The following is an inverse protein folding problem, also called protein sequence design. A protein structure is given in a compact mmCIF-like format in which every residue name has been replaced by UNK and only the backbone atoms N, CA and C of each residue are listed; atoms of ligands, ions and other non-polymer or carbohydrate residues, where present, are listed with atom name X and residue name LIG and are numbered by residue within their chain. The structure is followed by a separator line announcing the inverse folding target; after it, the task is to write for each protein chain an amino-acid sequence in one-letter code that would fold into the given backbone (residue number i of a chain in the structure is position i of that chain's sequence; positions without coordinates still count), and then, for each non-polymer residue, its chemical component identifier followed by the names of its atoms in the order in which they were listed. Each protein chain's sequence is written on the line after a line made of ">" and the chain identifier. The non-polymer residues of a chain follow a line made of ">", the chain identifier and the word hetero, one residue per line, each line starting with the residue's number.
data_IF_434012235358
#
_entry.id   IF_434012235358
#
_cell.length_a   1.000
_cell.length_b   1.000
_cell.length_c   1.000
_cell.angle_alpha   90.00
_cell.angle_beta   90.00
_cell.angle_gamma   90.00
#
_symmetry.space_group_name_H-M   'P 1'
#
loop_
_entity.id
_entity.type
_entity.pdbx_description
1 polymer ?
#
# COMPACT_ATOMS: atom_id res chain seq x y z
N UNK A 1 2.82 -10.53 7.09
CA UNK A 1 3.93 -10.44 7.90
C UNK A 1 3.31 -9.49 9.06
N UNK A 2 4.21 -9.38 10.27
CA UNK A 2 4.20 -8.19 11.09
C UNK A 2 4.88 -7.08 11.03
N UNK A 3 4.58 -6.02 10.76
CA UNK A 3 5.00 -4.70 10.89
C UNK A 3 5.87 -4.54 12.18
N UNK A 4 7.09 -3.83 12.56
CA UNK A 4 7.62 -3.78 13.90
C UNK A 4 7.18 -2.45 14.07
N UNK A 5 6.70 -2.58 15.64
CA UNK A 5 6.05 -1.27 16.22
C UNK A 5 6.93 -0.40 15.80
N UNK A 6 8.20 0.29 16.01
CA UNK A 6 9.19 1.05 15.37
C UNK A 6 8.60 1.87 14.34
N UNK A 7 7.88 1.43 13.25
CA UNK A 7 7.58 1.45 12.06
C UNK A 7 5.81 1.89 12.12
N UNK A 8 5.42 1.86 12.88
CA UNK A 8 3.55 1.59 12.75
C UNK A 8 3.58 3.06 12.29
N UNK A 9 4.07 3.93 12.61
CA UNK A 9 3.97 5.60 12.28
C UNK A 9 4.74 5.88 10.87
N UNK A 10 5.66 5.22 10.32
CA UNK A 10 6.42 5.34 9.02
C UNK A 10 5.06 5.79 8.17
N UNK A 11 5.89 7.19 7.44
CA UNK A 11 5.37 7.43 6.21
C UNK A 11 6.29 8.15 5.41
N UNK A 12 5.82 7.50 3.74
CA UNK A 12 7.20 8.21 2.70
C UNK A 12 6.83 9.84 2.83
N UNK A 13 8.56 10.26 2.91
CA UNK A 13 8.83 11.47 3.57
C UNK A 13 9.48 12.33 2.11
N UNK A 14 8.22 11.81 0.88
CA UNK A 14 8.41 12.35 -0.49
C UNK A 14 6.86 13.21 -0.99
N UNK A 15 7.43 14.35 -1.57
CA UNK A 15 5.68 15.14 -1.86
C UNK A 15 5.26 14.02 -3.40
N UNK A 16 4.30 13.63 -3.09
CA UNK A 16 3.76 12.63 -4.38
C UNK A 16 2.41 12.71 -4.66
N UNK A 17 2.30 12.71 -5.77
CA UNK A 17 0.81 13.12 -6.13
C UNK A 17 -0.03 12.03 -6.71
N UNK A 18 -1.49 12.21 -6.85
CA UNK A 18 -2.27 11.15 -6.84
C UNK A 18 -2.38 10.03 -5.74
N UNK A 19 -2.47 8.80 -6.53
CA UNK A 19 -2.83 7.57 -5.21
C UNK A 19 -1.60 7.40 -4.71
N UNK A 20 -0.28 6.84 -5.01
CA UNK A 20 0.78 6.91 -4.16
C UNK A 20 0.83 8.20 -2.82
N UNK A 21 0.28 9.18 -3.25
CA UNK A 21 -0.04 10.39 -1.48
C UNK A 21 -0.94 9.41 -0.24
N UNK A 22 -1.42 8.56 -0.42
CA UNK A 22 -1.57 7.64 1.06
C UNK A 22 -0.70 7.32 1.43
N UNK A 23 0.82 6.83 0.92
CA UNK A 23 1.59 5.98 1.48
C UNK A 23 2.49 7.54 2.54
N UNK A 24 2.09 8.70 1.81
CA UNK A 24 2.98 9.80 2.56
C UNK A 24 2.20 10.06 3.68
N UNK A 25 0.66 10.17 3.20
CA UNK A 25 -0.23 11.08 4.10
C UNK A 25 -0.34 9.85 5.03
N UNK A 26 -0.98 8.50 5.22
CA UNK A 26 -1.33 7.55 5.95
C UNK A 26 0.04 6.67 6.30
N UNK A 27 0.01 6.72 8.22
CA UNK A 27 0.89 5.45 8.55
C UNK A 27 1.13 4.17 7.85
N UNK A 28 2.09 3.66 8.10
CA UNK A 28 2.75 1.86 7.20
C UNK A 28 1.74 1.42 7.58
N UNK A 29 0.99 0.86 9.53
CA UNK A 29 0.32 -0.19 9.62
C UNK A 29 -1.23 0.48 8.89
N UNK A 30 -1.59 1.42 8.18
CA UNK A 30 -2.89 1.29 7.31
C UNK A 30 -2.39 1.45 6.09
N UNK A 31 -1.53 1.11 5.73
CA UNK A 31 -0.89 0.62 4.27
C UNK A 31 -1.75 -0.83 3.42
N UNK A 32 -2.52 -1.70 4.14
CA UNK A 32 -3.30 -2.32 3.85
C UNK A 32 -4.51 -2.03 2.44
N UNK A 33 -4.29 -2.91 0.99
CA UNK A 33 -5.04 -2.53 0.39
C UNK A 33 -6.71 -1.74 0.54
N UNK A 34 -6.81 -2.68 2.16
CA UNK A 34 -8.91 -2.27 2.06
C UNK A 34 -9.22 -0.21 2.27
N UNK A 35 -7.37 -0.16 3.44
CA UNK A 35 -7.33 1.23 3.64
C UNK A 35 -7.56 2.33 2.25
N UNK A 36 -6.17 1.77 1.40
CA UNK A 36 -5.93 2.23 0.11
C UNK A 36 -7.33 2.92 -0.68
N UNK A 37 -8.61 1.54 -1.04
CA UNK A 37 -9.43 1.48 -1.49
C UNK A 37 -10.35 1.90 -0.91
N UNK A 38 -10.47 2.34 0.28
CA UNK A 38 -11.41 3.29 0.72
C UNK A 38 -10.78 4.56 0.73
N UNK A 39 -9.58 5.15 0.76
CA UNK A 39 -9.14 6.53 1.09
C UNK A 39 -9.17 7.40 -0.18
N UNK A 40 -8.33 6.20 -1.53
CA UNK A 40 -8.10 7.03 -2.68
C UNK A 40 -8.78 7.04 -3.83
N UNK A 41 -10.41 6.66 -3.73
CA UNK A 41 -10.92 6.75 -4.98
C UNK A 41 -12.15 7.35 -4.38
N UNK A 42 -13.22 7.97 -5.43
CA UNK A 42 -14.44 8.17 -5.24
C UNK A 42 -15.78 6.72 -5.20
N UNK A 43 -16.45 6.71 -4.09
CA UNK A 43 -17.43 5.65 -3.84
C UNK A 43 -18.40 5.07 -4.76
N UNK A 44 -18.58 5.91 -5.92
CA UNK A 44 -19.55 5.51 -6.68
C UNK A 44 -18.74 4.36 -8.16
N UNK A 45 -17.77 4.06 -8.07
CA UNK A 45 -17.13 3.29 -9.10
C UNK A 45 -16.09 2.39 -8.90
N UNK A 46 -16.02 2.50 -7.09
CA UNK A 46 -14.87 1.29 -6.42
C UNK A 46 -14.68 -0.16 -6.75
N UNK A 47 -16.10 -0.60 -6.68
CA UNK A 47 -16.63 -2.17 -6.65
C UNK A 47 -16.09 -2.41 -8.35
N UNK A 48 -16.72 -1.60 -9.16
CA UNK A 48 -16.66 -1.92 -10.99
C UNK A 48 -15.10 -1.96 -11.21
N UNK A 49 -14.13 -1.41 -10.57
CA UNK A 49 -12.69 -1.34 -10.57
C UNK A 49 -11.84 -2.24 -9.88
N UNK A 50 -12.54 -2.68 -8.98
CA UNK A 50 -11.63 -3.16 -7.82
C UNK A 50 -10.26 -4.03 -8.21
N UNK A 51 -10.48 -4.73 -9.56
CA UNK A 51 -9.30 -5.63 -9.80
C UNK A 51 -8.19 -4.77 -10.40
N UNK A 52 -8.76 -3.37 -10.94
CA UNK A 52 -7.40 -2.23 -11.69
C UNK A 52 -7.29 -2.02 -10.31
N UNK A 53 -7.60 -1.20 -9.29
CA UNK A 53 -7.86 -0.53 -7.80
C UNK A 53 -6.75 -1.83 -7.20
N UNK A 54 -6.50 -2.62 -7.11
CA UNK A 54 -5.70 -3.69 -6.78
C UNK A 54 -4.45 -3.89 -7.52
N UNK A 55 -4.81 -3.86 -8.84
CA UNK A 55 -3.62 -3.61 -9.12
C UNK A 55 -2.50 -2.54 -9.11
N UNK A 56 -3.34 -1.73 -9.41
CA UNK A 56 -2.78 -0.02 -9.47
C UNK A 56 -2.03 -0.15 -7.77
N UNK A 57 -2.62 -1.07 -6.51
CA UNK A 57 -2.13 -0.67 -5.15
C UNK A 57 -1.01 -1.47 -5.66
N UNK A 58 -0.51 -2.49 -6.05
CA UNK A 58 0.10 -3.66 -6.33
C UNK A 58 1.76 -2.99 -7.01
N UNK A 59 1.34 -2.11 -8.15
CA UNK A 59 2.20 -1.66 -8.39
C UNK A 59 2.67 -0.39 -7.69
N UNK A 60 1.74 0.30 -6.97
CA UNK A 60 2.25 1.20 -5.85
C UNK A 60 3.42 0.78 -4.82
N UNK A 61 2.99 -0.26 -4.20
CA UNK A 61 3.34 -1.17 -3.31
C UNK A 61 5.02 -1.64 -4.03
N UNK A 62 5.21 -2.39 -5.19
CA UNK A 62 6.49 -2.02 -6.08
C UNK A 62 7.06 -1.06 -6.14
N UNK A 63 6.59 0.13 -6.41
CA UNK A 63 7.39 1.34 -6.56
C UNK A 63 7.84 2.00 -4.97
N UNK A 64 7.71 1.39 -3.69
CA UNK A 64 7.73 1.79 -2.65
C UNK A 64 9.01 0.77 -2.30
N UNK A 65 9.16 -0.48 -2.52
CA UNK A 65 10.56 -1.33 -2.70
C UNK A 65 11.57 -1.11 -3.57
N UNK A 66 11.52 0.44 -4.37
CA UNK A 66 12.66 0.46 -5.22
C UNK A 66 12.75 2.01 -4.43
N UNK A 67 12.31 1.98 -3.42
CA UNK A 67 12.80 3.59 -2.78
C UNK A 67 13.98 3.18 -2.12
N UNK A 68 15.42 4.02 -2.48
CA UNK A 68 16.38 4.11 -1.48
C UNK A 68 16.51 4.53 0.27
N UNK A 69 15.29 5.27 -0.06
CA UNK A 69 15.05 5.66 1.26
C UNK A 69 14.34 5.09 2.49
N UNK A 70 13.65 4.35 1.43
CA UNK A 70 12.82 2.95 2.95
C UNK A 70 13.05 2.14 3.29
N UNK A 71 13.51 1.84 4.58
CA UNK A 71 14.38 1.03 5.43
C UNK A 71 13.66 -0.40 5.13
N UNK A 72 14.73 -1.21 4.44
CA UNK A 72 14.40 -2.63 4.12
C UNK A 72 13.27 -3.37 5.14
N UNK A 73 13.16 -2.88 6.45
CA UNK A 73 11.98 -3.56 7.03
C UNK A 73 10.63 -3.34 6.52
N UNK A 74 10.82 -2.01 6.26
CA UNK A 74 9.51 -1.52 5.39
C UNK A 74 9.30 -2.31 4.12
N UNK A 75 10.38 -2.73 3.12
CA UNK A 75 9.92 -3.34 1.91
C UNK A 75 9.51 -4.84 2.07
N UNK A 76 10.37 -5.43 3.03
CA UNK A 76 9.80 -7.12 3.53
C UNK A 76 7.97 -7.16 3.82
N UNK A 77 7.92 -5.71 4.68
CA UNK A 77 6.50 -5.58 5.35
C UNK A 77 5.67 -5.10 4.00
N UNK A 78 6.00 -4.54 3.09
CA UNK A 78 5.10 -3.84 1.90
C UNK A 78 5.22 -5.29 0.83
N UNK A 79 6.26 -5.78 0.60
CA UNK A 79 6.70 -7.34 0.58
C UNK A 79 5.01 -8.02 0.48
N UNK A 80 5.06 -8.50 2.29
CA UNK A 80 4.39 -9.17 2.77
C UNK A 80 2.71 -8.97 2.39
N UNK A 81 2.31 -7.93 2.32
CA UNK A 81 0.92 -7.00 1.75
C UNK A 81 0.89 -7.19 0.38
N UNK A 82 2.14 -7.64 -0.61
CA UNK A 82 1.63 -7.86 -1.89
C UNK A 82 1.47 -9.72 -1.92
N UNK A 83 2.34 -9.98 -1.16
CA UNK A 83 1.65 -12.04 -1.25
C UNK A 83 0.35 -12.21 -0.03
N UNK A 84 -0.11 -11.79 0.72
CA UNK A 84 -1.58 -11.78 1.24
C UNK A 84 -2.79 -11.67 0.28
N UNK A 85 -2.72 -10.35 -0.33
CA UNK A 85 -3.33 -9.93 -1.46
C UNK A 85 -3.22 -10.85 -2.58
N UNK A 86 -2.59 -11.40 -2.89
CA UNK A 86 -2.21 -12.82 -4.01
C UNK A 86 -3.11 -14.08 -3.25
N UNK A 87 -2.78 -14.32 -2.38
CA UNK A 87 -3.15 -15.22 -1.72
C UNK A 87 -4.82 -15.52 -1.67
N UNK A 88 -5.63 -14.29 -1.52
CA UNK A 88 -6.99 -14.01 -1.69
C UNK A 88 -7.48 -14.27 -2.78
N UNK A 89 -7.14 -14.67 -3.72
CA UNK A 89 -7.29 -15.17 -4.83
C UNK A 89 -7.28 -16.67 -5.69
N UNK A 90 -7.43 -17.32 -4.39
CA UNK A 90 -7.13 -18.93 -4.37
C UNK A 90 -8.77 -19.34 -3.86
N UNK A 91 -9.69 -19.10 -3.07
CA UNK A 91 -10.92 -19.34 -3.31
C UNK A 91 -12.14 -19.52 -3.70
#
# INVERSE_FOLDING_TARGET
>A
MSLNNKYDHFKINKLIEGPKSFFATQPAKQWSFINYFKLTHDDINKIKNYKCLLNDYIIDLEWITTLEEVPSEIKDYVSGLKDEESVSKQD
#
